data_IF_426263297862
#
_entry.id   IF_426263297862
#
_cell.length_a   1.000
_cell.length_b   1.000
_cell.length_c   1.000
_cell.angle_alpha   90.00
_cell.angle_beta   90.00
_cell.angle_gamma   90.00
#
_symmetry.space_group_name_H-M   'P 1'
#
loop_
_entity.id
_entity.type
_entity.pdbx_description
1 polymer ?
#
# COMPACT_ATOMS: atom_id res chain seq x y z
N UNK A 1 25.61 31.89 24.34
CA UNK A 1 25.46 32.40 22.98
C UNK A 1 25.13 33.79 22.98
N UNK A 2 26.57 34.49 22.08
CA UNK A 2 26.86 35.64 22.35
C UNK A 2 25.55 36.72 21.06
N UNK A 3 25.43 37.55 22.05
CA UNK A 3 24.41 38.64 20.45
C UNK A 3 24.21 38.60 19.20
N UNK A 4 26.17 38.50 19.14
CA UNK A 4 26.28 38.70 17.44
C UNK A 4 25.70 37.06 16.60
N UNK A 5 25.58 36.02 17.61
CA UNK A 5 24.94 34.57 17.11
C UNK A 5 23.42 34.91 17.32
N UNK A 6 22.58 35.27 17.98
CA UNK A 6 21.52 35.49 17.57
C UNK A 6 20.93 36.52 16.43
N UNK A 7 21.78 37.93 16.13
CA UNK A 7 21.29 38.64 14.96
C UNK A 7 21.56 37.64 13.51
N UNK A 8 22.92 36.52 13.18
CA UNK A 8 22.61 36.51 12.45
C UNK A 8 21.50 34.74 12.15
N UNK A 9 21.16 34.22 13.32
CA UNK A 9 19.76 33.61 13.45
C UNK A 9 18.85 34.15 12.91
N UNK A 10 18.42 35.42 12.85
CA UNK A 10 17.45 36.47 12.63
C UNK A 10 17.44 36.47 11.81
N UNK A 11 18.74 36.90 10.94
CA UNK A 11 18.78 37.22 9.43
C UNK A 11 18.35 36.25 8.84
N UNK A 12 19.03 34.69 9.19
CA UNK A 12 19.24 33.38 8.19
C UNK A 12 17.04 33.09 8.21
N UNK A 13 16.59 33.29 9.32
CA UNK A 13 15.36 33.04 9.18
C UNK A 13 14.35 34.23 8.59
N UNK A 14 14.59 35.04 8.53
CA UNK A 14 14.18 36.17 7.92
C UNK A 14 14.10 36.25 6.30
N UNK A 15 15.46 35.50 5.93
CA UNK A 15 15.58 35.10 4.45
C UNK A 15 15.17 34.10 3.61
N UNK A 16 14.77 33.03 4.93
CA UNK A 16 14.16 31.63 4.64
C UNK A 16 12.32 31.70 4.48
N UNK A 17 12.05 32.63 5.54
CA UNK A 17 10.75 33.35 5.28
C UNK A 17 10.12 33.94 4.15
N UNK A 18 11.04 34.68 3.42
CA UNK A 18 11.58 35.50 2.22
C UNK A 18 10.90 34.74 1.02
N UNK A 19 11.86 33.62 1.21
CA UNK A 19 12.01 32.23 0.10
C UNK A 19 10.35 31.64 0.05
N UNK A 20 10.05 31.79 1.69
CA UNK A 20 8.67 30.59 1.29
C UNK A 20 7.69 31.33 0.98
N UNK A 21 7.22 32.46 1.12
CA UNK A 21 6.33 33.73 0.54
C UNK A 21 6.26 33.45 -1.05
N UNK A 22 7.48 33.78 -1.47
CA UNK A 22 7.95 33.76 -2.54
C UNK A 22 7.57 32.62 -3.50
N UNK A 23 7.96 31.27 -2.68
CA UNK A 23 7.28 29.89 -3.30
C UNK A 23 5.55 29.61 -3.26
N UNK A 24 5.09 30.23 -2.37
CA UNK A 24 4.01 29.98 -2.08
C UNK A 24 3.07 31.00 -3.07
N UNK A 25 3.26 32.18 -2.77
CA UNK A 25 2.87 33.09 -4.62
C UNK A 25 3.50 32.13 -5.86
N UNK A 26 4.34 31.67 -6.28
CA UNK A 26 4.58 31.00 -7.46
C UNK A 26 3.35 29.66 -7.56
N UNK A 27 3.36 29.09 -6.31
CA UNK A 27 2.68 27.07 -6.27
C UNK A 27 1.12 27.77 -6.83
N UNK A 28 0.56 29.11 -6.04
CA UNK A 28 -0.67 30.12 -6.13
C UNK A 28 -0.99 30.05 -7.53
N UNK A 29 0.02 30.95 -8.21
CA UNK A 29 -0.46 31.63 -8.82
C UNK A 29 -0.32 30.09 -10.30
N UNK A 30 0.19 29.19 -10.42
CA UNK A 30 0.84 27.96 -10.93
C UNK A 30 -0.90 27.29 -10.71
N UNK A 31 -1.20 26.94 -10.03
CA UNK A 31 -3.01 26.76 -9.67
C UNK A 31 -3.73 27.15 -10.35
N UNK A 32 -3.68 28.45 -10.36
CA UNK A 32 -4.89 29.74 -10.79
C UNK A 32 -4.31 29.48 -12.66
N UNK A 33 -3.28 28.97 -12.72
CA UNK A 33 -2.67 28.94 -14.29
C UNK A 33 -3.48 27.67 -14.74
N UNK A 34 -3.35 26.37 -14.29
CA UNK A 34 -3.77 25.12 -14.46
C UNK A 34 -5.39 24.71 -14.00
N UNK A 35 -6.17 25.94 -13.45
CA UNK A 35 -8.04 25.89 -13.17
C UNK A 35 -8.41 26.83 -14.45
N UNK A 36 -7.84 27.77 -14.60
CA UNK A 36 -7.99 28.40 -15.90
C UNK A 36 -7.46 27.37 -17.28
N UNK A 37 -6.92 26.91 -17.43
CA UNK A 37 -6.21 25.69 -18.14
C UNK A 37 -7.72 24.32 -18.11
N UNK A 38 -7.93 24.04 -17.30
CA UNK A 38 -8.74 22.92 -16.92
C UNK A 38 -10.24 23.18 -17.66
N UNK A 39 -10.64 24.77 -16.88
CA UNK A 39 -12.00 25.83 -17.16
C UNK A 39 -12.16 25.99 -18.90
N UNK A 40 -11.33 26.35 -19.31
CA UNK A 40 -10.97 26.26 -20.92
C UNK A 40 -11.20 24.75 -21.72
N UNK A 41 -10.62 23.83 -21.23
CA UNK A 41 -10.53 22.53 -21.75
C UNK A 41 -12.00 22.20 -21.74
N UNK A 42 -12.86 22.45 -20.62
CA UNK A 42 -14.18 21.97 -20.07
C UNK A 42 -15.15 22.84 -20.84
N UNK A 43 -14.91 24.57 -21.56
CA UNK A 43 -15.49 25.02 -21.83
C UNK A 43 -15.70 24.71 -23.35
N UNK A 44 -14.20 23.79 -24.00
CA UNK A 44 -14.29 23.12 -25.84
C UNK A 44 -15.10 22.00 -25.40
N UNK A 45 -15.16 20.99 -24.25
CA UNK A 45 -15.50 19.75 -24.53
C UNK A 45 -17.38 20.09 -24.41
N UNK A 46 -17.91 21.54 -23.29
CA UNK A 46 -18.82 21.64 -23.62
C UNK A 46 -19.62 21.86 -24.24
N UNK A 47 -18.91 23.09 -25.48
CA UNK A 47 -19.33 23.44 -26.41
C UNK A 47 -19.18 21.82 -27.90
N UNK A 48 -19.04 20.77 -27.63
CA UNK A 48 -19.04 19.77 -28.29
C UNK A 48 -20.68 18.75 -27.85
N UNK A 49 -21.23 19.63 -27.17
CA UNK A 49 -22.15 18.59 -25.83
C UNK A 49 -23.27 19.51 -25.80
N UNK A 50 -24.06 20.37 -26.61
CA UNK A 50 -24.74 21.18 -26.87
C UNK A 50 -26.11 20.90 -26.97
N UNK A 51 -26.67 20.69 -25.81
CA UNK A 51 -27.91 20.22 -26.04
C UNK A 51 -28.40 19.91 -24.66
N UNK A 52 -29.00 20.72 -23.86
CA UNK A 52 -29.69 20.79 -22.49
C UNK A 52 -29.51 21.88 -21.61
N UNK A 53 -30.41 22.96 -21.25
CA UNK A 53 -30.82 24.10 -20.33
C UNK A 53 -30.33 24.50 -19.27
N UNK A 54 -29.95 25.76 -19.18
CA UNK A 54 -29.27 26.76 -18.18
C UNK A 54 -29.43 26.69 -17.04
N UNK A 55 -30.69 25.69 -16.48
CA UNK A 55 -30.90 25.27 -15.05
C UNK A 55 -30.09 25.20 -14.21
N UNK A 56 -28.99 24.16 -14.74
CA UNK A 56 -28.06 23.15 -13.66
C UNK A 56 -26.75 23.46 -13.69
N UNK A 57 -26.35 24.59 -14.39
CA UNK A 57 -24.75 25.31 -13.89
C UNK A 57 -24.70 26.48 -13.01
N UNK A 58 -25.81 26.95 -12.31
CA UNK A 58 -25.67 27.47 -10.99
C UNK A 58 -25.51 26.61 -9.69
N UNK A 59 -26.32 25.72 -9.91
CA UNK A 59 -26.59 25.21 -8.60
C UNK A 59 -25.10 24.61 -8.47
N UNK A 60 -24.07 24.04 -9.45
CA UNK A 60 -23.36 23.37 -9.35
C UNK A 60 -21.91 24.48 -8.80
N UNK A 61 -22.10 25.45 -9.17
CA UNK A 61 -21.28 26.45 -8.71
C UNK A 61 -21.54 26.92 -7.34
N UNK A 62 -22.08 26.91 -6.59
CA UNK A 62 -22.82 27.32 -5.32
C UNK A 62 -22.13 25.62 -4.51
N UNK A 63 -21.93 24.76 -5.05
CA UNK A 63 -21.76 23.79 -4.61
C UNK A 63 -20.14 23.79 -4.18
N UNK A 64 -19.48 24.20 -5.47
CA UNK A 64 -17.91 23.93 -5.51
C UNK A 64 -17.35 25.51 -4.82
N UNK A 65 -18.32 26.61 -4.48
CA UNK A 65 -17.80 27.07 -2.99
C UNK A 65 -18.37 27.15 -2.36
N UNK A 66 -18.85 25.88 -1.30
CA UNK A 66 -19.24 25.84 -0.06
C UNK A 66 -18.25 24.91 0.13
N UNK A 67 -17.37 24.18 -0.81
CA UNK A 67 -16.62 23.08 -0.63
C UNK A 67 -14.95 23.73 -0.71
N UNK A 68 -14.54 24.92 -1.49
CA UNK A 68 -13.67 25.40 -1.26
C UNK A 68 -13.41 26.20 -0.03
N UNK A 69 -14.36 26.88 0.89
CA UNK A 69 -14.74 27.37 1.55
C UNK A 69 -14.53 26.21 3.27
N UNK A 70 -15.10 25.27 3.09
CA UNK A 70 -14.29 24.05 4.46
C UNK A 70 -13.33 23.86 4.13
N UNK A 71 -12.66 23.53 2.68
CA UNK A 71 -11.33 23.00 2.60
C UNK A 71 -10.06 23.99 3.36
N UNK A 72 -10.50 25.20 2.69
CA UNK A 72 -9.81 26.72 2.90
C UNK A 72 -10.10 26.71 4.61
N UNK A 73 -10.49 26.94 5.10
CA UNK A 73 -11.21 26.93 6.88
C UNK A 73 -10.60 25.98 7.53
N UNK A 74 -10.63 24.49 6.99
CA UNK A 74 -9.54 23.53 8.05
C UNK A 74 -8.44 23.57 7.47
N UNK A 75 -7.85 23.88 6.23
CA UNK A 75 -6.11 24.11 6.55
C UNK A 75 -5.68 25.63 6.91
N UNK A 76 -6.56 26.32 7.32
CA UNK A 76 -6.05 27.86 7.82
C UNK A 76 -6.60 27.08 9.64
N UNK A 77 -7.33 26.53 9.90
CA UNK A 77 -7.36 26.14 11.20
C UNK A 77 -6.33 25.01 11.89
N UNK A 78 -5.49 23.89 10.63
CA UNK A 78 -4.81 23.30 11.29
C UNK A 78 -3.25 24.09 11.33
N UNK A 79 -2.86 24.68 10.58
CA UNK A 79 -1.94 26.43 10.82
C UNK A 79 -1.96 26.49 11.24
N UNK A 80 -3.26 27.20 11.81
CA UNK A 80 -2.85 28.18 12.96
C UNK A 80 -3.22 27.71 14.75
N UNK A 81 -4.10 26.50 14.32
CA UNK A 81 -3.41 25.51 15.30
C UNK A 81 -2.07 24.96 15.64
N UNK A 82 -1.61 24.54 14.83
CA UNK A 82 -0.09 24.29 14.45
C UNK A 82 0.95 25.49 15.42
N UNK A 83 0.64 26.80 14.83
CA UNK A 83 1.06 27.75 15.27
C UNK A 83 1.13 28.44 16.76
N UNK A 84 -0.65 28.20 17.24
CA UNK A 84 -0.54 28.32 18.59
C UNK A 84 -0.18 27.76 19.51
N UNK A 85 0.34 26.38 19.07
CA UNK A 85 0.96 25.26 20.29
C UNK A 85 1.96 25.64 20.21
N UNK A 86 2.94 26.07 19.10
CA UNK A 86 4.51 26.22 20.02
C UNK A 86 4.52 27.70 20.19
N UNK A 87 4.08 28.52 20.37
CA UNK A 87 4.37 29.63 21.06
C UNK A 87 3.76 29.77 22.16
N UNK A 88 3.18 28.71 22.77
CA UNK A 88 2.34 28.99 24.07
C UNK A 88 4.05 28.71 24.76
N UNK A 89 4.17 29.76 26.30
CA UNK A 89 5.56 29.62 26.66
C UNK A 89 5.09 28.40 27.85
N UNK A 90 6.38 27.83 28.42
CA UNK A 90 6.15 26.68 28.93
C UNK A 90 5.40 26.84 30.35
N UNK A 91 5.77 27.57 30.58
CA UNK A 91 4.74 28.04 32.35
C UNK A 91 3.54 27.40 31.96
N UNK A 92 2.71 28.35 30.57
CA UNK A 92 1.33 28.18 30.43
C UNK A 92 0.75 26.96 30.09
N UNK A 93 1.82 25.89 30.00
CA UNK A 93 1.37 24.13 29.30
C UNK A 93 0.81 23.23 31.12
N UNK A 94 0.88 24.28 32.32
CA UNK A 94 0.94 23.46 33.31
C UNK A 94 -0.68 23.87 33.93
N UNK A 95 -1.54 24.80 33.23
CA UNK A 95 -2.40 24.84 33.25
C UNK A 95 -3.64 24.72 32.39
N UNK A 96 -3.46 23.87 31.09
CA UNK A 96 -3.98 23.23 30.30
C UNK A 96 -4.03 21.50 30.25
N UNK A 97 -5.57 20.72 31.11
CA UNK A 97 -5.14 19.70 31.26
C UNK A 97 -5.24 18.86 29.95
N UNK A 98 -4.68 18.48 29.04
CA UNK A 98 -4.45 17.28 27.58
C UNK A 98 -3.65 18.36 26.38
N UNK A 99 -2.54 19.26 26.99
CA UNK A 99 -1.94 19.28 26.18
C UNK A 99 -0.49 18.61 26.33
N UNK A 100 -0.31 16.81 26.29
CA UNK A 100 0.65 16.73 26.38
C UNK A 100 0.94 16.69 24.94
N UNK A 101 1.97 16.83 24.90
CA UNK A 101 2.71 16.72 23.08
C UNK A 101 2.86 14.96 23.27
N UNK A 102 2.31 14.73 22.30
CA UNK A 102 2.41 13.01 21.96
C UNK A 102 3.23 13.88 21.48
N UNK A 103 4.53 13.37 21.93
CA UNK A 103 6.06 13.05 20.73
C UNK A 103 5.42 12.14 19.24
N UNK A 104 5.30 12.97 18.46
CA UNK A 104 5.63 11.81 17.22
C UNK A 104 6.24 10.89 17.88
N UNK A 105 5.94 9.76 17.49
CA UNK A 105 6.58 8.23 17.84
C UNK A 105 7.43 8.75 16.34
N UNK A 106 9.02 8.45 16.91
CA UNK A 106 9.93 8.50 15.86
C UNK A 106 9.49 7.56 14.41
N UNK A 107 8.96 7.98 13.13
CA UNK A 107 8.40 7.07 12.50
C UNK A 107 9.68 5.58 12.23
N UNK A 108 8.82 4.77 12.33
CA UNK A 108 9.34 3.59 12.80
C UNK A 108 10.02 3.30 10.61
N UNK A 109 11.44 3.54 10.98
CA UNK A 109 12.13 3.76 9.40
C UNK A 109 12.15 2.17 9.03
N UNK A 110 11.49 1.46 7.97
CA UNK A 110 11.55 0.37 7.52
C UNK A 110 13.21 -0.11 7.20
N UNK A 111 13.51 -0.85 8.60
CA UNK A 111 15.44 -0.79 7.81
C UNK A 111 15.37 -2.41 7.44
N UNK A 112 15.59 -2.73 6.30
CA UNK A 112 16.33 -4.33 6.17
C UNK A 112 17.57 -4.66 6.92
N UNK A 113 17.60 -6.02 7.61
CA UNK A 113 18.47 -6.72 8.15
C UNK A 113 18.66 -7.83 8.02
N UNK A 114 18.27 -8.78 7.67
CA UNK A 114 17.88 -10.12 7.52
C UNK A 114 18.89 -10.45 6.24
N UNK A 115 19.64 -10.52 5.86
CA UNK A 115 21.09 -10.71 5.24
C UNK A 115 21.26 -12.33 5.18
N UNK A 116 20.31 -13.40 5.87
CA UNK A 116 20.74 -14.88 5.95
C UNK A 116 20.52 -15.64 4.17
N UNK A 117 21.32 -16.09 3.64
CA UNK A 117 21.40 -16.54 2.55
C UNK A 117 20.26 -17.23 2.35
N UNK A 118 19.44 -16.83 1.05
CA UNK A 118 18.21 -17.75 0.62
C UNK A 118 18.48 -18.88 -0.10
N UNK A 119 17.81 -20.15 -0.04
CA UNK A 119 18.26 -21.60 -0.95
C UNK A 119 17.36 -21.74 -1.67
N UNK A 120 17.42 -22.32 -3.03
CA UNK A 120 16.79 -23.23 -3.76
C UNK A 120 15.30 -23.96 -3.36
N UNK A 121 14.53 -23.03 -3.58
CA UNK A 121 13.10 -24.02 -3.20
C UNK A 121 12.45 -23.12 -1.93
N UNK A 122 13.23 -22.50 -1.21
CA UNK A 122 12.40 -21.71 0.39
C UNK A 122 11.76 -20.71 -0.83
N UNK A 123 10.65 -20.29 0.38
CA UNK A 123 9.52 -19.52 0.33
C UNK A 123 9.75 -18.07 0.54
N UNK A 124 9.38 -16.69 -0.13
CA UNK A 124 9.13 -15.25 -0.07
C UNK A 124 8.37 -14.80 -1.02
N UNK A 125 7.14 -14.45 0.28
CA UNK A 125 6.03 -13.90 -0.01
C UNK A 125 5.04 -14.86 -0.84
N UNK A 126 5.40 -16.41 -0.32
CA UNK A 126 4.77 -17.46 -1.67
C UNK A 126 5.59 -17.63 -2.72
N UNK A 127 6.57 -17.31 -2.99
CA UNK A 127 7.38 -17.08 -4.36
C UNK A 127 8.38 -17.69 -4.25
N UNK A 128 8.43 -19.23 -4.93
CA UNK A 128 9.99 -20.19 -4.04
C UNK A 128 11.21 -19.28 -5.36
N UNK A 129 12.15 -19.31 -4.21
CA UNK A 129 13.53 -19.03 -5.36
C UNK A 129 13.83 -19.96 -6.13
N UNK A 130 14.38 -19.69 -6.78
CA UNK A 130 14.58 -20.57 -8.38
C UNK A 130 15.86 -20.58 -8.79
N UNK A 131 16.74 -19.16 -8.35
CA UNK A 131 17.95 -19.34 -8.50
C UNK A 131 18.96 -18.12 -7.29
N UNK A 132 19.66 -19.00 -5.71
CA UNK A 132 19.91 -18.29 -5.20
C UNK A 132 21.24 -17.63 -5.54
N UNK A 133 22.05 -16.44 -5.13
CA UNK A 133 22.79 -15.67 -5.04
C UNK A 133 24.33 -16.96 -5.09
N UNK A 134 25.07 -17.03 -6.07
CA UNK A 134 26.65 -17.79 -6.25
C UNK A 134 26.94 -18.13 -7.58
N UNK A 135 27.59 -19.42 -7.68
CA UNK A 135 27.62 -19.50 -9.05
C UNK A 135 26.77 -19.93 -9.15
N UNK A 136 26.50 -20.28 -10.72
CA UNK A 136 25.55 -20.97 -10.94
C UNK A 136 26.36 -21.57 -12.68
N UNK A 137 25.52 -22.32 -13.54
CA UNK A 137 25.72 -22.73 -14.75
C UNK A 137 24.42 -22.74 -15.38
N UNK A 138 23.49 -21.57 -16.03
CA UNK A 138 22.57 -21.87 -16.69
C UNK A 138 22.34 -22.13 -18.37
N UNK A 139 23.41 -22.90 -18.93
CA UNK A 139 23.61 -23.29 -20.19
C UNK A 139 24.70 -22.82 -21.15
N UNK A 140 24.86 -21.20 -20.52
CA UNK A 140 25.79 -20.81 -21.34
C UNK A 140 27.47 -20.27 -20.34
N UNK A 141 27.57 -21.35 -19.50
CA UNK A 141 28.92 -22.15 -18.78
C UNK A 141 28.97 -21.01 -17.45
N UNK A 142 29.70 -20.85 -16.63
CA UNK A 142 29.80 -21.07 -14.81
C UNK A 142 29.99 -19.28 -14.92
N UNK A 143 29.04 -18.82 -14.26
CA UNK A 143 28.61 -17.41 -14.23
C UNK A 143 28.41 -17.43 -12.47
N UNK A 144 28.86 -15.57 -11.86
CA UNK A 144 28.30 -15.21 -10.97
C UNK A 144 27.05 -14.77 -10.37
N UNK A 145 26.09 -15.67 -10.24
CA UNK A 145 24.56 -14.53 -9.69
C UNK A 145 24.75 -13.90 -8.29
N UNK A 146 24.96 -12.60 -8.71
CA UNK A 146 24.66 -11.55 -7.66
C UNK A 146 23.48 -11.67 -6.61
N UNK A 147 22.39 -11.77 -7.19
CA UNK A 147 20.70 -11.83 -6.94
C UNK A 147 20.73 -13.05 -6.32
N UNK A 148 18.81 -13.04 -5.95
CA UNK A 148 18.35 -13.38 -5.77
C UNK A 148 17.55 -13.84 -6.86
N UNK A 149 17.03 -15.22 -7.00
CA UNK A 149 15.61 -15.50 -8.18
C UNK A 149 14.59 -15.65 -7.97
N UNK A 150 12.81 -15.15 -7.71
CA UNK A 150 12.27 -16.04 -7.28
C UNK A 150 11.06 -15.99 -8.49
N UNK A 151 11.03 -16.70 -8.82
CA UNK A 151 9.57 -17.45 -9.66
C UNK A 151 8.27 -16.44 -9.72
N UNK A 152 8.27 -15.60 -10.39
CA UNK A 152 6.70 -14.78 -9.96
C UNK A 152 6.15 -14.66 -11.17
N UNK A 153 5.25 -14.59 -11.44
CA UNK A 153 4.19 -14.53 -12.58
C UNK A 153 4.48 -12.85 -13.17
N UNK A 154 4.81 -13.05 -14.53
CA UNK A 154 4.68 -11.32 -15.11
C UNK A 154 3.64 -10.57 -14.93
N UNK A 155 3.78 -9.54 -14.02
CA UNK A 155 2.54 -8.89 -13.63
C UNK A 155 2.53 -8.79 -12.25
N UNK A 156 3.29 -9.50 -11.44
CA UNK A 156 3.84 -9.51 -9.88
C UNK A 156 3.82 -7.97 -9.44
N UNK A 157 2.93 -7.27 -8.93
CA UNK A 157 3.46 -6.04 -7.98
C UNK A 157 4.46 -6.32 -6.95
N UNK A 158 5.71 -5.03 -7.32
CA UNK A 158 6.08 -4.62 -6.27
C UNK A 158 6.15 -3.12 -5.44
N UNK A 159 6.47 -2.73 -4.19
CA UNK A 159 5.69 -1.74 -3.51
C UNK A 159 6.80 -1.26 -2.76
N UNK A 160 6.93 -0.06 -2.67
CA UNK A 160 7.17 0.73 -2.07
C UNK A 160 7.67 0.74 -0.29
N UNK A 161 8.49 0.21 0.72
CA UNK A 161 8.66 -0.30 1.83
C UNK A 161 9.08 0.80 2.62
N UNK A 162 9.86 2.11 2.00
CA UNK A 162 9.15 3.65 2.17
C UNK A 162 9.04 4.94 1.35
N UNK A 163 9.23 5.41 2.01
CA UNK A 163 9.49 6.26 1.16
C UNK A 163 10.46 7.06 0.15
N UNK A 164 10.69 6.37 -1.25
CA UNK A 164 11.53 6.70 -2.03
C UNK A 164 11.38 7.02 -3.37
N UNK A 165 12.63 7.81 -3.51
CA UNK A 165 12.88 7.83 -5.37
C UNK A 165 12.95 6.54 -6.05
N UNK A 166 12.39 5.96 -6.72
CA UNK A 166 12.67 5.09 -8.07
C UNK A 166 13.32 5.70 -9.15
N UNK A 167 14.02 4.86 -9.37
CA UNK A 167 14.79 5.29 -11.29
C UNK A 167 14.97 4.07 -12.06
N UNK A 168 14.50 4.26 -13.33
CA UNK A 168 13.94 3.57 -13.99
C UNK A 168 14.82 3.36 -15.35
N UNK A 169 15.47 2.04 -15.90
CA UNK A 169 16.15 2.29 -16.80
C UNK A 169 16.57 0.97 -16.89
N UNK A 170 17.00 0.76 -19.04
CA UNK A 170 17.11 -0.46 -19.10
C UNK A 170 18.29 -1.32 -19.61
N UNK A 171 18.97 -2.26 -18.82
CA UNK A 171 20.35 -3.02 -18.98
C UNK A 171 20.32 -3.75 -19.90
N UNK A 172 21.56 -3.39 -20.78
CA UNK A 172 21.93 -4.50 -21.80
C UNK A 172 22.52 -5.01 -21.11
N UNK A 173 22.99 -5.32 -20.40
CA UNK A 173 23.95 -6.47 -19.67
C UNK A 173 23.38 -7.41 -19.17
N UNK A 174 22.07 -7.81 -19.89
CA UNK A 174 21.07 -9.03 -19.62
C UNK A 174 19.90 -8.41 -18.37
N UNK A 175 20.15 -7.71 -17.67
CA UNK A 175 18.96 -7.40 -16.79
C UNK A 175 18.01 -6.79 -17.45
N UNK A 176 17.92 -6.05 -18.32
CA UNK A 176 16.66 -5.96 -19.13
C UNK A 176 15.50 -4.62 -18.55
N UNK A 177 14.23 -4.42 -18.16
CA UNK A 177 14.03 -3.32 -17.63
C UNK A 177 14.41 -3.56 -16.07
N UNK A 178 14.86 -2.21 -15.37
CA UNK A 178 15.05 -2.30 -14.36
C UNK A 178 14.70 -1.33 -13.08
N UNK A 179 14.05 -1.43 -12.09
CA UNK A 179 13.97 -0.55 -10.90
C UNK A 179 14.88 -0.43 -9.90
N UNK A 180 15.33 0.56 -9.43
CA UNK A 180 16.61 1.21 -8.89
C UNK A 180 15.98 1.96 -7.41
N UNK A 181 16.37 1.89 -6.37
CA UNK A 181 16.29 2.82 -5.00
C UNK A 181 17.43 2.98 -4.17
N UNK A 182 17.52 4.10 -3.42
CA UNK A 182 18.78 3.65 -2.01
C UNK A 182 17.54 3.33 -0.89
N UNK A 183 18.44 3.07 -0.21
CA UNK A 183 18.33 3.04 1.31
C UNK A 183 19.60 2.55 1.97
N UNK A 184 19.57 3.11 2.67
CA UNK A 184 20.80 2.64 4.07
C UNK A 184 22.19 2.66 3.53
N UNK A 185 22.78 3.56 2.84
CA UNK A 185 23.78 3.66 1.71
C UNK A 185 24.08 2.54 1.12
N UNK A 186 23.19 1.54 0.83
CA UNK A 186 22.89 0.21 -0.19
C UNK A 186 21.86 1.04 -1.02
N UNK A 187 22.14 0.10 -2.76
CA UNK A 187 21.59 0.38 -3.97
C UNK A 187 20.77 -0.92 -3.63
N UNK A 188 19.34 -0.72 -4.04
CA UNK A 188 18.72 -2.15 -4.57
C UNK A 188 17.78 -2.23 -5.42
N UNK A 189 18.33 -3.17 -6.42
CA UNK A 189 17.97 -3.43 -8.16
C UNK A 189 16.79 -4.34 -8.05
N UNK A 190 15.86 -4.12 -8.84
CA UNK A 190 14.89 -5.37 -9.06
C UNK A 190 14.52 -5.55 -10.64
N UNK A 191 14.88 -6.29 -11.33
CA UNK A 191 15.47 -6.34 -12.71
C UNK A 191 14.37 -7.47 -13.49
N UNK A 192 14.77 -7.54 -14.80
CA UNK A 192 13.48 -8.64 -15.27
C UNK A 192 12.25 -8.11 -15.70
N UNK A 193 11.95 -6.51 -15.81
CA UNK A 193 10.64 -6.47 -15.42
C UNK A 193 9.86 -6.19 -16.46
N UNK A 194 8.68 -6.23 -15.84
CA UNK A 194 7.15 -5.75 -16.87
C UNK A 194 7.12 -4.24 -17.40
N UNK A 195 7.25 -3.68 -15.91
CA UNK A 195 6.85 -2.13 -16.02
C UNK A 195 7.33 -1.64 -14.80
N UNK A 196 8.07 -0.51 -15.02
CA UNK A 196 8.56 0.21 -13.81
C UNK A 196 8.10 1.72 -13.55
N UNK A 197 7.80 1.88 -12.82
CA UNK A 197 7.27 3.67 -12.10
C UNK A 197 7.88 4.59 -11.60
N UNK A 198 8.66 5.42 -12.55
CA UNK A 198 9.82 6.56 -12.12
C UNK A 198 9.15 7.13 -10.94
N UNK A 199 9.88 7.89 -10.22
CA UNK A 199 9.92 8.82 -9.57
C UNK A 199 9.49 8.91 -8.52
N UNK A 200 8.95 9.75 -7.23
CA UNK A 200 8.89 9.35 -5.88
C UNK A 200 7.63 8.73 -5.81
N UNK A 201 7.76 7.79 -4.80
CA UNK A 201 6.89 6.79 -4.10
C UNK A 201 6.83 6.77 -2.67
N UNK A 202 5.27 7.02 -2.37
CA UNK A 202 5.13 7.03 -0.75
C UNK A 202 5.02 5.42 -0.42
N UNK A 203 4.95 5.28 0.74
CA UNK A 203 5.29 3.65 1.46
C UNK A 203 4.03 2.67 0.84
N UNK A 204 3.81 1.81 0.38
CA UNK A 204 2.91 1.19 -0.51
C UNK A 204 2.70 1.51 -1.85
N UNK A 205 2.77 2.61 -2.26
CA UNK A 205 2.75 2.50 -3.91
C UNK A 205 3.27 1.35 -5.11
N UNK A 206 3.11 1.10 -6.38
CA UNK A 206 3.26 0.00 -6.40
C UNK A 206 4.70 0.65 -7.61
N UNK A 207 5.69 0.38 -7.38
CA UNK A 207 7.31 0.92 -8.42
C UNK A 207 7.40 -0.08 -9.60
N UNK A 208 6.76 -1.13 -9.06
CA UNK A 208 7.38 -1.84 -10.51
C UNK A 208 6.27 -3.08 -11.09
N UNK A 209 6.52 -3.97 -11.57
CA UNK A 209 5.53 -5.19 -12.22
C UNK A 209 6.96 -6.16 -12.22
N UNK A 210 6.99 -7.45 -11.80
CA UNK A 210 7.73 -8.33 -11.95
C UNK A 210 7.53 -8.34 -13.77
N UNK A 211 8.36 -9.36 -14.54
CA UNK A 211 8.37 -9.59 -15.85
C UNK A 211 9.04 -10.33 -16.41
N UNK A 212 9.46 -10.43 -17.35
CA UNK A 212 10.86 -11.23 -18.24
C UNK A 212 11.60 -10.72 -19.49
N UNK A 213 11.42 -9.52 -19.06
CA UNK A 213 12.70 -8.90 -20.24
C UNK A 213 14.19 -9.10 -20.04
N UNK A 214 15.09 -9.08 -20.59
CA UNK A 214 16.51 -9.26 -20.54
C UNK A 214 16.52 -10.63 -21.07
N UNK A 215 17.81 -10.67 -20.17
CA UNK A 215 18.53 -12.76 -20.49
C UNK A 215 17.28 -12.84 -19.49
N UNK A 216 16.13 -13.88 -19.84
CA UNK A 216 15.50 -14.35 -19.03
C UNK A 216 15.24 -15.99 -19.45
N UNK A 217 15.26 -17.43 -18.78
CA UNK A 217 14.36 -18.38 -18.93
C UNK A 217 13.63 -18.33 -18.58
N UNK A 218 12.94 -17.44 -18.42
CA UNK A 218 11.44 -17.76 -17.87
C UNK A 218 11.08 -16.35 -17.04
N UNK A 219 9.46 -16.22 -16.49
CA UNK A 219 9.33 -15.05 -15.44
C UNK A 219 9.87 -15.26 -14.20
N UNK A 220 10.42 -14.14 -13.96
CA UNK A 220 11.16 -13.91 -12.37
C UNK A 220 11.31 -12.78 -11.73
N UNK A 221 11.91 -12.00 -10.49
CA UNK A 221 12.05 -11.16 -10.06
C UNK A 221 13.45 -11.46 -9.77
N UNK A 222 14.23 -10.67 -10.37
CA UNK A 222 15.81 -10.95 -9.73
C UNK A 222 15.87 -9.56 -8.83
N UNK A 223 16.53 -9.96 -7.72
CA UNK A 223 16.49 -8.91 -6.43
C UNK A 223 18.59 -8.64 -6.31
N UNK A 224 18.91 -7.81 -6.20
CA UNK A 224 20.61 -7.58 -6.22
C UNK A 224 20.60 -5.93 -4.89
N UNK A 225 21.39 -6.67 -4.04
CA UNK A 225 21.85 -5.15 -3.20
C UNK A 225 23.68 -4.54 -3.99
N UNK A 226 23.53 -3.42 -3.51
CA UNK A 226 24.76 -2.99 -3.97
C UNK A 226 25.23 -1.81 -3.08
N UNK A 227 26.39 -1.94 -2.54
CA UNK A 227 26.95 -1.07 -1.09
C UNK A 227 27.92 -0.72 -1.42
N UNK A 228 28.28 0.62 -2.30
CA UNK A 228 29.27 0.63 -2.83
C UNK A 228 29.39 -0.07 -4.02
N UNK A 229 31.22 -0.30 -4.39
CA UNK A 229 30.93 -1.08 -5.70
C UNK A 229 30.99 -3.18 -5.20
N UNK A 230 30.43 -3.31 -3.60
CA UNK A 230 30.76 -4.77 -3.52
C UNK A 230 29.11 -5.19 -3.67
N UNK A 231 28.71 -6.78 -4.37
CA UNK A 231 27.61 -6.99 -4.40
C UNK A 231 27.65 -7.58 -3.13
N UNK A 232 26.45 -7.49 -2.27
CA UNK A 232 25.83 -7.53 -1.02
C UNK A 232 24.84 -8.95 -1.36
N UNK A 233 24.69 -9.50 -0.04
CA UNK A 233 23.37 -10.80 0.36
C UNK A 233 22.51 -9.88 0.34
N UNK A 234 21.16 -10.50 -0.41
CA UNK A 234 19.91 -10.00 -0.57
C UNK A 234 19.03 -10.03 0.88
N UNK A 235 18.81 -8.84 1.27
CA UNK A 235 17.47 -8.98 2.56
C UNK A 235 16.32 -9.70 2.20
N UNK A 236 16.28 -10.22 3.25
CA UNK A 236 15.08 -11.35 3.24
C UNK A 236 13.91 -10.56 3.29
N UNK A 237 13.89 -9.66 4.34
CA UNK A 237 12.70 -8.81 4.79
C UNK A 237 12.43 -7.94 4.05
N UNK A 238 13.67 -7.06 3.53
CA UNK A 238 12.99 -6.03 2.30
C UNK A 238 12.53 -7.26 0.92
N UNK A 239 13.11 -8.04 0.68
CA UNK A 239 12.97 -8.79 -0.67
C UNK A 239 11.19 -9.45 -0.38
N UNK A 240 10.81 -9.74 0.90
CA UNK A 240 9.73 -9.91 1.46
C UNK A 240 8.20 -8.93 1.24
N UNK A 241 8.82 -8.19 1.78
CA UNK A 241 8.26 -6.18 2.14
C UNK A 241 8.19 -6.05 0.70
N UNK A 242 8.98 -5.85 -0.60
CA UNK A 242 8.65 -5.43 -1.68
C UNK A 242 7.41 -6.10 -2.37
N UNK A 243 7.78 -7.48 -2.19
CA UNK A 243 6.08 -8.65 -2.77
C UNK A 243 5.59 -8.51 -2.24
N UNK A 244 5.31 -8.23 -0.28
CA UNK A 244 4.20 -7.67 0.39
C UNK A 244 4.28 -6.58 1.04
N UNK A 245 3.47 -5.39 0.52
CA UNK A 245 3.61 -4.22 1.39
C UNK A 245 3.53 -4.66 2.94
N UNK A 246 4.61 -4.27 3.82
CA UNK A 246 4.00 -3.53 5.45
C UNK A 246 2.79 -2.97 5.13
N UNK A 247 2.03 -3.42 6.02
CA UNK A 247 0.74 -3.09 5.40
C UNK A 247 -0.47 -2.96 4.95
N UNK A 248 -0.68 -4.08 3.96
CA UNK A 248 -1.18 -4.56 2.93
C UNK A 248 -1.35 -5.83 2.79
N UNK A 249 -2.32 -5.79 2.09
CA UNK A 249 -2.56 -7.89 1.68
C UNK A 249 -1.60 -8.40 0.59
N UNK A 250 -2.13 -9.63 0.96
CA UNK A 250 -1.02 -10.69 0.33
C UNK A 250 -2.49 -10.56 -1.24
N UNK A 251 -1.46 -10.79 -2.40
CA UNK A 251 -2.41 -10.93 -3.74
C UNK A 251 -3.13 -12.23 -3.59
N UNK A 252 -2.48 -13.21 -2.88
CA UNK A 252 -3.41 -14.79 -2.88
C UNK A 252 -4.44 -14.37 -2.30
N UNK A 253 -4.28 -13.33 -0.87
CA UNK A 253 -5.75 -13.28 -0.19
C UNK A 253 -6.55 -12.17 -1.30
N UNK A 254 -6.30 -11.86 -1.75
CA UNK A 254 -7.20 -10.25 -3.10
C UNK A 254 -7.51 -11.51 -4.13
N UNK A 255 -6.54 -12.78 -4.58
CA UNK A 255 -7.19 -13.88 -5.73
C UNK A 255 -8.43 -14.45 -4.96
N UNK A 256 -7.84 -14.95 -3.25
CA UNK A 256 -9.07 -16.02 -2.63
C UNK A 256 -10.31 -15.05 -2.36
N UNK A 257 -10.13 -13.78 -2.15
CA UNK A 257 -11.53 -12.71 -1.95
C UNK A 257 -12.00 -12.78 -3.22
N UNK A 258 -11.51 -12.40 -4.41
CA UNK A 258 -12.07 -12.28 -5.89
C UNK A 258 -12.94 -13.63 -6.32
N UNK A 259 -12.39 -14.89 -5.86
CA UNK A 259 -12.87 -16.15 -5.84
C UNK A 259 -14.27 -16.61 -5.56
N UNK A 260 -14.36 -15.96 -4.51
CA UNK A 260 -15.72 -16.21 -3.11
C UNK A 260 -16.98 -14.56 -3.79
N UNK A 261 -16.30 -13.41 -3.94
CA UNK A 261 -17.21 -12.52 -3.88
C UNK A 261 -17.99 -12.01 -5.47
N UNK A 262 -16.86 -12.69 -6.77
CA UNK A 262 -17.49 -12.31 -7.73
C UNK A 262 -17.00 -10.97 -7.74
N UNK A 263 -17.18 -10.03 -9.17
CA UNK A 263 -17.01 -9.17 -9.54
C UNK A 263 -18.65 -8.77 -10.54
N UNK A 264 -19.74 -7.82 -9.65
CA UNK A 264 -20.87 -7.14 -10.02
C UNK A 264 -20.94 -5.78 -10.08
N UNK A 265 -20.79 -5.24 -11.18
CA UNK A 265 -20.81 -3.78 -11.89
C UNK A 265 -21.69 -3.30 -11.39
N UNK A 266 -22.97 -3.57 -10.86
CA UNK A 266 -24.14 -2.64 -10.31
C UNK A 266 -24.45 -3.25 -9.10
N UNK A 267 -24.94 -2.35 -8.33
CA UNK A 267 -25.59 -2.16 -7.07
C UNK A 267 -26.33 -4.07 -6.92
N UNK A 268 -26.34 -4.58 -6.06
CA UNK A 268 -27.27 -5.71 -5.52
C UNK A 268 -27.05 -5.95 -4.74
N UNK A 269 -28.25 -6.31 -3.31
CA UNK A 269 -28.74 -6.54 -2.31
C UNK A 269 -28.03 -7.97 -1.83
N UNK A 270 -26.74 -7.99 -0.62
CA UNK A 270 -26.29 -9.22 -0.52
C UNK A 270 -27.12 -9.75 1.10
N UNK A 271 -27.92 -9.07 1.32
CA UNK A 271 -28.85 -9.92 2.72
C UNK A 271 -28.54 -8.66 3.35
N UNK A 272 -27.61 -8.12 3.86
CA UNK A 272 -27.15 -6.83 4.78
C UNK A 272 -27.42 -5.70 4.49
N UNK A 273 -26.63 -5.49 3.01
CA UNK A 273 -26.93 -4.13 2.60
C UNK A 273 -26.87 -4.14 0.91
N UNK A 274 -26.95 -2.97 0.22
CA UNK A 274 -26.74 -2.90 -1.22
C UNK A 274 -25.23 -2.79 -0.92
N UNK A 275 -24.51 -3.51 -2.15
CA UNK A 275 -22.79 -4.29 -2.52
C UNK A 275 -22.63 -3.82 -4.07
N UNK A 276 -21.69 -3.70 -4.04
CA UNK A 276 -21.54 -3.71 -5.42
C UNK A 276 -19.66 -4.06 -5.71
N UNK A 277 -19.35 -4.58 -7.18
CA UNK A 277 -18.05 -4.80 -7.36
C UNK A 277 -17.49 -6.29 -6.77
N UNK A 278 -16.64 -5.83 -5.65
CA UNK A 278 -16.30 -7.63 -4.57
C UNK A 278 -16.95 -7.54 -3.48
N UNK A 279 -18.18 -6.92 -3.77
CA UNK A 279 -18.76 -7.27 -2.22
C UNK A 279 -18.74 -5.71 -1.14
N UNK A 280 -18.00 -4.94 -2.04
CA UNK A 280 -17.87 -3.45 -0.88
C UNK A 280 -19.47 -2.63 -0.92
N UNK A 281 -19.26 -2.25 0.35
CA UNK A 281 -20.71 -1.22 0.53
C UNK A 281 -21.20 -0.24 -0.83
N UNK A 282 -22.03 -0.64 -1.54
CA UNK A 282 -22.25 0.47 -2.70
C UNK A 282 -22.38 2.15 -2.51
N UNK A 283 -23.15 2.27 -1.50
CA UNK A 283 -23.70 3.95 -1.20
C UNK A 283 -24.67 4.13 -2.37
N UNK A 284 -24.46 5.50 -2.76
CA UNK A 284 -24.92 5.82 -3.65
C UNK A 284 -24.98 5.56 -5.06
N UNK A 285 -23.80 4.88 -5.47
CA UNK A 285 -23.53 4.69 -6.84
C UNK A 285 -23.98 3.26 -7.74
N UNK A 286 -24.23 4.00 -8.62
CA UNK A 286 -25.48 2.71 -10.22
C UNK A 286 -24.48 1.68 -10.98
N UNK A 287 -22.93 2.23 -10.69
CA UNK A 287 -22.00 1.40 -11.63
C UNK A 287 -20.59 1.54 -10.92
N UNK A 288 -19.89 0.64 -11.51
CA UNK A 288 -18.11 0.68 -10.49
C UNK A 288 -17.39 -0.19 -12.11
N UNK A 289 -16.35 0.23 -12.26
CA UNK A 289 -15.09 -0.42 -13.25
C UNK A 289 -14.50 -1.56 -12.37
N UNK A 290 -14.25 -3.07 -12.92
CA UNK A 290 -13.51 -3.38 -12.49
C UNK A 290 -11.75 -3.26 -11.85
N UNK A 291 -11.02 -2.44 -12.33
CA UNK A 291 -9.86 -1.36 -11.95
C UNK A 291 -10.42 -0.67 -10.39
N UNK A 292 -11.26 -0.60 -10.18
CA UNK A 292 -11.94 0.34 -8.95
C UNK A 292 -12.36 -0.51 -8.14
N UNK A 293 -13.03 -1.49 -8.49
CA UNK A 293 -13.85 -2.34 -7.44
C UNK A 293 -12.27 -3.21 -6.88
N UNK A 294 -11.73 -3.30 -8.01
CA UNK A 294 -10.21 -4.22 -6.94
C UNK A 294 -9.22 -3.55 -6.05
N UNK A 295 -9.55 -1.81 -6.44
CA UNK A 295 -8.39 -1.18 -5.20
C UNK A 295 -9.26 -0.97 -4.12
N UNK A 296 -10.95 -1.00 -4.18
CA UNK A 296 -11.79 -1.16 -2.92
C UNK A 296 -11.31 -2.35 -2.45
N UNK A 297 -11.65 -3.55 -3.21
CA UNK A 297 -11.55 -4.91 -2.64
C UNK A 297 -9.88 -4.88 -1.38
N UNK A 298 -8.70 -4.20 -2.25
CA UNK A 298 -7.35 -4.17 -1.46
C UNK A 298 -7.50 -3.32 -0.40
N UNK A 299 -8.53 -2.38 -0.01
CA UNK A 299 -8.70 -1.16 1.06
C UNK A 299 -9.36 -1.89 1.59
N UNK A 300 -10.21 -2.88 1.49
CA UNK A 300 -11.01 -3.31 2.61
C UNK A 300 -10.14 -4.02 3.33
N UNK A 301 -10.04 -5.12 2.32
CA UNK A 301 -8.83 -6.38 2.87
C UNK A 301 -7.51 -5.74 3.83
N UNK A 302 -6.91 -4.41 3.35
CA UNK A 302 -6.00 -3.94 4.26
C UNK A 302 -6.33 -3.88 5.46
N UNK A 303 -7.55 -3.18 5.64
CA UNK A 303 -8.19 -3.09 7.16
C UNK A 303 -8.62 -4.30 7.74
N UNK A 304 -8.72 -5.37 7.03
CA UNK A 304 -9.00 -7.00 7.62
C UNK A 304 -7.25 -7.27 8.25
N UNK A 305 -6.23 -7.16 7.20
CA UNK A 305 -4.70 -7.10 7.70
C UNK A 305 -4.62 -6.45 9.06
N UNK A 306 -5.07 -5.13 8.88
CA UNK A 306 -5.00 -4.03 10.42
C UNK A 306 -5.44 -4.99 11.46
N UNK A 307 -6.56 -5.28 11.19
CA UNK A 307 -7.40 -5.89 12.59
C UNK A 307 -6.52 -7.49 12.69
N UNK A 308 -6.12 -8.33 12.06
CA UNK A 308 -5.48 -9.22 12.51
C UNK A 308 -4.24 -8.73 13.37
N UNK A 309 -3.40 -7.87 12.70
CA UNK A 309 -2.34 -7.21 13.57
C UNK A 309 -2.51 -6.93 14.48
N UNK A 310 -3.40 -6.75 15.09
CA UNK A 310 -4.20 -5.81 16.05
C UNK A 310 -4.38 -7.05 17.06
N UNK A 311 -5.03 -8.11 16.60
CA UNK A 311 -5.75 -9.19 17.18
C UNK A 311 -4.61 -10.41 17.56
N UNK A 312 -3.69 -10.80 17.03
CA UNK A 312 -3.04 -11.81 16.85
C UNK A 312 -1.94 -11.41 17.33
N UNK A 313 -1.34 -12.36 18.39
CA UNK A 313 -0.16 -12.16 19.35
C UNK A 313 0.85 -12.66 19.13
N UNK A 314 0.76 -13.77 18.27
CA UNK A 314 1.89 -15.28 17.89
C UNK A 314 1.98 -14.68 16.70
N UNK A 315 3.30 -14.88 15.77
CA UNK A 315 3.94 -15.44 14.62
C UNK A 315 2.64 -16.18 14.05
N UNK A 316 2.45 -15.35 12.64
CA UNK A 316 1.54 -15.86 11.92
C UNK A 316 2.33 -16.51 10.48
N UNK A 317 1.99 -17.93 9.90
CA UNK A 317 2.59 -18.38 8.41
C UNK A 317 1.61 -17.56 7.36
N UNK A 318 2.13 -17.49 6.40
CA UNK A 318 1.87 -16.44 5.22
C UNK A 318 0.05 -17.01 4.95
N UNK A 319 0.23 -18.46 4.40
CA UNK A 319 -0.86 -19.20 4.42
C UNK A 319 -2.39 -18.95 5.45
N UNK A 320 -1.67 -18.62 6.49
CA UNK A 320 -2.67 -18.57 7.86
C UNK A 320 -3.20 -16.82 7.81
N UNK A 321 -2.19 -15.78 7.48
CA UNK A 321 -2.59 -14.72 7.53
C UNK A 321 -3.44 -14.46 6.22
N UNK A 322 -3.18 -15.38 5.22
CA UNK A 322 -4.11 -15.11 4.04
C UNK A 322 -5.59 -15.66 4.28
N UNK A 323 -5.75 -16.89 4.72
CA UNK A 323 -7.44 -17.46 5.29
C UNK A 323 -7.80 -16.22 6.33
N UNK A 324 -7.03 -15.86 7.12
CA UNK A 324 -7.94 -14.77 8.05
C UNK A 324 -8.08 -13.35 7.53
N UNK A 325 -7.18 -12.74 6.93
CA UNK A 325 -7.87 -11.44 5.65
C UNK A 325 -9.13 -12.09 4.67
N UNK A 326 -9.11 -13.30 4.33
CA UNK A 326 -10.31 -13.28 3.62
C UNK A 326 -11.39 -13.77 4.99
N UNK A 327 -11.22 -14.44 5.43
CA UNK A 327 -12.47 -14.52 6.30
C UNK A 327 -13.03 -13.35 7.04
N UNK A 328 -11.84 -12.26 7.72
CA UNK A 328 -12.37 -10.91 8.29
C UNK A 328 -13.09 -10.06 6.72
N UNK A 329 -12.66 -9.85 6.03
CA UNK A 329 -13.15 -9.62 4.85
C UNK A 329 -14.22 -9.44 4.63
N UNK A 330 -14.94 -10.91 4.93
CA UNK A 330 -16.28 -11.60 4.96
C UNK A 330 -17.38 -11.22 6.26
N UNK A 331 -16.60 -11.48 6.73
CA UNK A 331 -17.16 -11.37 8.83
C UNK A 331 -17.40 -10.18 9.48
N UNK A 332 -16.16 -9.68 9.29
CA UNK A 332 -15.57 -8.10 10.19
C UNK A 332 -15.75 -9.52 11.92
N UNK A 333 -15.42 -10.61 12.02
CA UNK A 333 -15.99 -11.49 12.92
C UNK A 333 -14.52 -11.52 13.94
N UNK A 334 -13.25 -11.26 13.77
CA UNK A 334 -12.09 -11.98 14.16
C UNK A 334 -12.17 -10.69 15.74
N UNK A 335 -12.72 -10.12 15.62
CA UNK A 335 -12.59 -9.53 17.21
C UNK A 335 -13.52 -10.19 18.08
N UNK A 336 -13.11 -10.59 19.30
CA UNK A 336 -13.76 -12.03 20.44
C UNK A 336 -14.22 -12.86 19.84
N UNK A 337 -13.51 -13.69 19.23
CA UNK A 337 -13.69 -14.48 18.52
C UNK A 337 -12.75 -15.73 19.15
N UNK A 338 -13.12 -16.96 19.36
CA UNK A 338 -12.42 -18.46 19.96
C UNK A 338 -11.39 -18.59 19.08
N UNK A 339 -11.67 -18.16 17.81
CA UNK A 339 -10.88 -18.03 17.02
C UNK A 339 -9.24 -17.65 17.16
N UNK A 340 -9.71 -16.10 17.02
CA UNK A 340 -8.55 -15.36 17.81
C UNK A 340 -7.81 -16.01 19.17
N UNK A 341 -8.58 -16.45 20.50
CA UNK A 341 -8.27 -16.90 21.05
C UNK A 341 -7.51 -18.18 21.44
N UNK A 342 -8.17 -18.93 20.43
CA UNK A 342 -7.44 -20.52 20.22
C UNK A 342 -6.04 -20.04 19.88
N UNK A 343 -5.74 -19.07 18.79
CA UNK A 343 -4.48 -18.66 17.97
C UNK A 343 -3.43 -18.03 18.62
N UNK A 344 -3.78 -17.00 19.44
CA UNK A 344 -3.02 -16.68 20.39
C UNK A 344 -2.42 -17.72 22.02
N UNK A 345 -3.35 -18.75 22.00
CA UNK A 345 -2.87 -19.86 23.34
C UNK A 345 -1.92 -20.57 22.50
N UNK A 346 -1.47 -20.41 21.08
CA UNK A 346 -0.64 -21.53 20.30
C UNK A 346 -1.65 -22.75 19.66
N UNK A 347 -2.79 -22.78 20.18
CA UNK A 347 -3.76 -23.87 19.24
C UNK A 347 -3.91 -23.69 17.40
N UNK A 348 -3.21 -23.84 16.62
CA UNK A 348 -3.55 -23.77 15.75
C UNK A 348 -4.36 -24.95 15.06
N UNK A 349 -4.69 -25.42 15.48
CA UNK A 349 -5.09 -27.02 15.36
C UNK A 349 -7.04 -26.89 15.28
N UNK A 350 -7.21 -25.88 17.05
CA UNK A 350 -8.05 -25.90 17.05
C UNK A 350 -8.88 -24.67 16.46
N UNK A 351 -7.97 -23.69 16.14
CA UNK A 351 -8.00 -22.45 15.90
C UNK A 351 -8.68 -22.73 13.74
N UNK A 352 -8.14 -23.76 13.39
CA UNK A 352 -8.82 -24.09 11.88
C UNK A 352 -10.02 -24.53 11.86
N UNK A 353 -10.61 -25.44 13.22
CA UNK A 353 -11.65 -26.02 13.86
C UNK A 353 -12.65 -24.74 13.91
N UNK A 354 -12.51 -23.83 14.21
CA UNK A 354 -13.22 -22.60 14.61
C UNK A 354 -13.93 -22.09 13.42
N UNK A 355 -13.50 -22.12 12.13
CA UNK A 355 -14.34 -21.89 10.48
C UNK A 355 -15.68 -22.23 10.62
N UNK A 356 -15.45 -23.64 10.66
CA UNK A 356 -16.58 -24.36 10.70
C UNK A 356 -17.99 -23.72 11.20
N UNK A 357 -17.54 -23.43 12.26
CA UNK A 357 -18.80 -22.81 13.03
C UNK A 357 -19.80 -21.61 12.36
N UNK A 358 -18.58 -20.63 11.30
CA UNK A 358 -19.22 -19.33 10.86
C UNK A 358 -19.77 -19.83 9.76
N UNK A 359 -20.86 -20.59 9.39
CA UNK A 359 -21.76 -20.83 8.36
C UNK A 359 -22.80 -20.69 7.88
N UNK A 360 -23.48 -20.03 9.04
CA UNK A 360 -25.23 -19.36 8.95
C UNK A 360 -25.08 -18.64 8.69
N UNK A 361 -26.23 -18.34 7.91
CA UNK A 361 -27.04 -16.62 7.28
C UNK A 361 -27.40 -16.26 8.97
N UNK A 362 -28.13 -14.93 8.28
CA UNK A 362 -28.78 -14.21 9.41
C UNK A 362 -29.95 -14.96 9.95
N UNK A 363 -30.83 -15.71 9.43
CA UNK A 363 -32.33 -16.67 9.92
C UNK A 363 -31.35 -17.71 10.84
N UNK A 364 -30.40 -17.78 11.40
CA UNK A 364 -29.43 -18.89 12.08
C UNK A 364 -29.52 -19.94 10.97
N UNK A 365 -30.20 -19.96 9.48
CA UNK A 365 -29.87 -21.24 8.51
C UNK A 365 -28.23 -21.36 8.13
N UNK A 366 -28.18 -22.95 7.89
CA UNK A 366 -26.61 -23.47 7.01
C UNK A 366 -26.93 -23.21 5.87
N UNK A 367 -25.71 -22.07 5.60
CA UNK A 367 -25.64 -21.72 3.91
C UNK A 367 -24.54 -22.42 2.94
N UNK A 368 -24.77 -22.84 2.29
CA UNK A 368 -23.99 -24.08 1.21
C UNK A 368 -22.87 -23.21 0.99
N UNK A 369 -23.23 -22.13 0.20
CA UNK A 369 -21.99 -21.00 -0.02
C UNK A 369 -21.10 -20.98 1.25
N UNK A 370 -21.43 -20.73 2.40
CA UNK A 370 -20.62 -19.90 3.42
C UNK A 370 -19.85 -21.39 3.92
N UNK A 371 -20.52 -22.36 4.07
CA UNK A 371 -20.01 -23.68 4.06
C UNK A 371 -18.21 -24.00 3.14
N UNK A 372 -18.50 -23.83 1.71
CA UNK A 372 -17.36 -24.14 0.83
C UNK A 372 -16.16 -23.22 1.27
N UNK A 373 -16.70 -21.71 1.66
CA UNK A 373 -16.15 -20.63 1.56
C UNK A 373 -14.80 -21.13 2.48
N UNK A 374 -15.66 -21.23 3.78
CA UNK A 374 -15.02 -21.92 5.42
C UNK A 374 -14.40 -23.14 5.22
N UNK A 375 -14.42 -23.71 4.39
CA UNK A 375 -13.77 -24.88 4.37
C UNK A 375 -12.95 -24.46 3.53
N UNK A 376 -12.47 -24.12 2.42
CA UNK A 376 -11.41 -23.48 2.03
C UNK A 376 -10.72 -22.28 2.33
N UNK A 377 -10.98 -21.67 3.48
CA UNK A 377 -10.12 -20.58 4.27
C UNK A 377 -9.35 -21.99 5.26
N UNK A 378 -10.14 -22.68 5.71
CA UNK A 378 -9.50 -23.31 6.65
C UNK A 378 -8.74 -24.41 6.09
N UNK A 379 -8.58 -24.97 4.60
CA UNK A 379 -7.69 -25.32 4.05
C UNK A 379 -6.36 -24.91 3.92
N UNK A 380 -6.38 -23.73 3.63
CA UNK A 380 -5.57 -22.41 3.49
C UNK A 380 -4.77 -22.30 4.98
N UNK A 381 -5.06 -22.07 5.76
CA UNK A 381 -5.14 -21.68 6.98
C UNK A 381 -4.13 -23.21 7.35
N UNK A 382 -4.68 -24.01 7.26
CA UNK A 382 -3.60 -25.10 7.14
C UNK A 382 -2.37 -25.57 6.58
N UNK A 383 -1.86 -24.80 5.59
CA UNK A 383 -1.32 -24.44 4.36
C UNK A 383 -1.57 -25.78 2.97
N UNK A 384 -2.98 -25.73 2.81
CA UNK A 384 -3.29 -26.51 1.65
C UNK A 384 -3.26 -25.41 0.63
N UNK A 385 -3.06 -25.70 -0.72
CA UNK A 385 -2.91 -25.17 -2.19
C UNK A 385 -3.92 -24.49 -2.48
#
# INVERSE_FOLDING_TARGET
MGQPELSALTHTLEQRFKHLETTLSAIQTEQRREAKAAARHRQRSARKLAGIEEASAWQLLISDLAYYGVVLGVVIAVDAYAFVVDTVPPWLKRYIPNLRSEARPAAVVFRPSDQTPLQRGEQVAGFPVSSPRGWRDIGDGREFHAGVDLETPIGTPLYAVIDMEVVCFEDDGGGGLVAEFALDGSIHKFLHLSECFAGQKSVGESFALTGDSGRSTGPHLDYRVKAGDQWQVPYRDLLAAVLMPVGKVPASAVSLIKAFEGFLPTPYWDEQRYSIGYGTPAGQRTWIDEPQAERELIAYATAANQTIDALIQVPLAHHERIALISFEYNTGGLRGSTLVEKLNRGDRPGAAQEFDRWIHGENGQELTALKRRRAKEREVFQGGR
#
